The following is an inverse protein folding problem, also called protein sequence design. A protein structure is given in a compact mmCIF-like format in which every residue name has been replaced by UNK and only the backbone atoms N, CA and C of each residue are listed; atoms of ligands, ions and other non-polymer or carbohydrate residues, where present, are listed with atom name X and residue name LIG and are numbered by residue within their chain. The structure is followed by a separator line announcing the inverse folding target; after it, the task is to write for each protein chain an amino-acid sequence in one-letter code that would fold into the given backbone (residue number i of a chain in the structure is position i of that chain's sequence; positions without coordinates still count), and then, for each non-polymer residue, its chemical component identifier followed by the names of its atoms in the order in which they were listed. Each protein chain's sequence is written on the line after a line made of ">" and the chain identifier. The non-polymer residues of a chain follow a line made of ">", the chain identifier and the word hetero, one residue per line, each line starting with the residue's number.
data_IF_465485230188
#
_entry.id   IF_465485230188
#
_cell.length_a   1.000
_cell.length_b   1.000
_cell.length_c   1.000
_cell.angle_alpha   90.00
_cell.angle_beta   90.00
_cell.angle_gamma   90.00
#
_symmetry.space_group_name_H-M   'P 1'
#
loop_
_entity.id
_entity.type
_entity.pdbx_description
1 polymer ?
#
# COMPACT_ATOMS: atom_id res chain seq x y z
N UNK A 1 -2.39 18.96 6.15
CA UNK A 1 -1.35 17.95 4.79
C UNK A 1 -1.62 16.82 5.02
N UNK A 2 -2.34 15.87 5.47
CA UNK A 2 -2.58 14.38 5.48
C UNK A 2 -2.44 13.77 4.18
N UNK A 3 -2.78 14.35 3.32
CA UNK A 3 -2.39 13.87 1.42
C UNK A 3 -0.96 13.67 1.53
N UNK A 4 0.35 14.56 2.13
CA UNK A 4 1.36 14.55 1.68
C UNK A 4 2.03 13.40 2.53
N UNK A 5 1.67 13.30 3.91
CA UNK A 5 1.78 11.97 4.35
C UNK A 5 1.28 10.94 4.40
N UNK A 6 -0.08 10.56 3.53
CA UNK A 6 0.01 9.48 2.65
C UNK A 6 0.41 9.12 1.75
N UNK A 7 1.05 10.09 0.81
CA UNK A 7 2.08 9.71 -0.17
C UNK A 7 3.22 9.22 0.30
N UNK A 8 3.81 9.95 1.47
CA UNK A 8 5.11 8.96 1.97
C UNK A 8 5.09 8.22 2.27
N UNK A 9 3.82 7.44 2.72
CA UNK A 9 3.83 6.13 3.30
C UNK A 9 3.56 5.24 1.89
N UNK A 10 2.33 5.11 1.63
CA UNK A 10 2.52 4.60 0.21
C UNK A 10 4.26 4.61 -0.80
N UNK A 11 4.49 5.67 -1.03
CA UNK A 11 6.37 5.58 -1.82
C UNK A 11 6.92 4.50 -0.39
N UNK A 12 7.04 5.08 0.53
CA UNK A 12 7.88 4.40 1.33
C UNK A 12 7.60 2.33 1.30
N UNK A 13 6.53 1.98 1.42
CA UNK A 13 5.86 0.61 1.51
C UNK A 13 5.94 0.39 -0.38
N UNK A 14 6.00 1.22 -1.12
CA UNK A 14 6.14 0.64 -2.95
C UNK A 14 7.98 0.22 -2.94
N UNK A 15 8.83 1.01 -1.99
CA UNK A 15 9.71 0.72 -2.51
C UNK A 15 10.26 -0.11 -1.37
N UNK A 16 9.61 -0.46 -0.27
CA UNK A 16 10.16 -1.70 0.90
C UNK A 16 10.02 -2.81 0.07
N UNK A 17 9.32 -2.69 -0.50
CA UNK A 17 8.01 -4.12 -1.23
C UNK A 17 9.32 -4.44 -2.98
N UNK A 18 9.76 -2.95 -3.47
CA UNK A 18 10.79 -4.09 -4.83
C UNK A 18 11.80 -3.83 -4.51
N UNK A 19 12.06 -3.38 -3.21
CA UNK A 19 13.80 -3.87 -2.61
C UNK A 19 13.91 -5.04 -2.08
N UNK A 20 12.89 -5.67 -1.36
CA UNK A 20 13.04 -7.31 -0.98
C UNK A 20 11.32 -7.87 -0.42
N UNK A 21 10.74 -7.30 -1.37
CA UNK A 21 9.12 -8.10 -0.64
C UNK A 21 8.33 -8.29 0.41
N UNK A 22 9.57 -7.19 0.93
CA UNK A 22 8.90 -6.49 2.51
C UNK A 22 7.96 -6.00 2.64
N UNK A 23 6.65 -6.09 3.53
CA UNK A 23 5.15 -5.75 3.95
C UNK A 23 5.47 -4.81 5.19
N UNK A 24 4.90 -3.84 4.73
CA UNK A 24 5.05 -2.57 6.31
C UNK A 24 4.31 -3.56 7.47
N UNK A 25 4.49 -3.47 8.63
CA UNK A 25 3.69 -3.82 9.68
C UNK A 25 2.63 -3.33 9.77
N UNK A 26 2.36 -1.68 9.16
CA UNK A 26 1.02 -0.95 9.09
C UNK A 26 0.18 -1.30 7.64
N UNK A 27 0.44 -2.41 6.84
CA UNK A 27 -0.41 -2.39 5.52
C UNK A 27 -1.45 -1.88 5.45
N UNK A 28 -2.18 -2.60 6.91
CA UNK A 28 -4.05 -1.73 6.82
C UNK A 28 -3.74 -0.44 6.72
N UNK A 29 -3.07 0.47 7.57
CA UNK A 29 -2.75 1.80 7.42
C UNK A 29 -2.27 2.46 6.09
N UNK A 30 -1.60 1.79 5.20
CA UNK A 30 -1.10 2.06 4.03
C UNK A 30 -2.18 1.85 3.12
N UNK A 31 -3.14 0.63 3.13
CA UNK A 31 -4.06 0.57 2.58
C UNK A 31 -5.23 1.79 2.57
N UNK A 32 -5.18 2.01 3.36
CA UNK A 32 -6.11 3.47 4.11
C UNK A 32 -5.82 4.47 3.49
N UNK A 33 -4.54 4.34 3.54
CA UNK A 33 -3.96 6.19 3.06
C UNK A 33 -4.10 6.07 1.55
N UNK A 34 -3.79 4.31 0.87
CA UNK A 34 -4.21 4.30 -0.53
C UNK A 34 -5.30 4.30 -0.97
N UNK A 35 -6.92 3.93 -0.52
CA UNK A 35 -7.91 4.15 -0.86
C UNK A 35 -8.40 5.78 -0.36
N UNK A 36 -7.68 6.64 0.44
CA UNK A 36 -7.89 8.00 0.80
C UNK A 36 -7.58 8.70 -0.96
N UNK A 37 -6.40 8.20 -1.28
CA UNK A 37 -5.62 8.74 -2.31
C UNK A 37 -6.87 8.53 -3.67
N UNK A 38 -7.05 7.73 -3.96
CA UNK A 38 -7.88 7.09 -5.16
C UNK A 38 -9.23 7.90 -4.81
N UNK A 39 -9.83 7.97 -3.78
CA UNK A 39 -10.74 8.72 -3.85
C UNK A 39 -10.87 10.11 -4.14
N UNK A 40 -9.71 10.52 -4.22
CA UNK A 40 -9.48 12.05 -4.38
C UNK A 40 -8.74 12.32 -5.97
N UNK A 41 -8.10 11.10 -6.47
CA UNK A 41 -7.65 11.05 -7.72
C UNK A 41 -7.53 9.55 -8.02
N UNK A 42 -8.58 9.45 -8.79
CA UNK A 42 -8.72 7.52 -9.10
C UNK A 42 -7.85 7.30 -10.31
N UNK A 43 -6.67 7.63 -10.67
CA UNK A 43 -5.70 7.77 -11.76
C UNK A 43 -4.28 8.18 -11.29
N UNK A 44 -4.19 8.23 -9.81
CA UNK A 44 -2.97 8.40 -9.37
C UNK A 44 -1.84 7.37 -8.96
N UNK A 45 -1.14 7.08 -9.90
CA UNK A 45 0.49 5.78 -10.74
C UNK A 45 0.71 5.44 -9.17
N UNK A 46 0.83 5.98 -8.07
CA UNK A 46 1.27 5.50 -6.91
C UNK A 46 0.86 4.52 -6.25
N UNK A 47 -0.41 4.57 -5.91
CA UNK A 47 -2.11 4.39 -5.44
C UNK A 47 -2.45 3.09 -6.18
N UNK A 48 -2.37 3.27 -7.57
CA UNK A 48 -2.57 2.13 -8.42
C UNK A 48 -1.64 1.22 -8.21
N UNK A 49 -0.23 1.36 -8.16
CA UNK A 49 0.77 0.73 -7.80
C UNK A 49 0.39 0.23 -6.70
N UNK A 50 0.29 0.25 -5.40
CA UNK A 50 0.25 0.00 -4.17
C UNK A 50 -1.29 -0.95 -4.09
N UNK A 51 -2.40 -0.76 -4.93
CA UNK A 51 -3.44 -1.35 -4.63
C UNK A 51 -2.74 -2.61 -5.53
N UNK A 52 -2.30 -2.83 -6.61
CA UNK A 52 -1.65 -3.69 -7.46
C UNK A 52 -0.65 -5.11 -6.76
N UNK A 53 -0.62 -4.20 -5.47
CA UNK A 53 1.07 -4.75 -5.07
C UNK A 53 -0.06 -5.65 -3.85
N UNK A 54 -0.64 -4.47 -3.13
CA UNK A 54 -1.70 -5.45 -1.81
C UNK A 54 -2.37 -6.14 -2.21
N UNK A 55 -3.27 -6.25 -3.41
CA UNK A 55 -4.39 -7.64 -4.15
C UNK A 55 -3.19 -8.76 -4.30
N UNK A 56 -2.12 -8.62 -4.77
CA UNK A 56 -1.19 -9.70 -5.16
C UNK A 56 -0.67 -10.42 -3.93
N UNK A 57 -0.05 -9.86 -2.88
CA UNK A 57 0.33 -10.13 -1.70
C UNK A 57 -1.23 -10.86 -0.71
N UNK A 58 -2.01 -10.31 -0.50
CA UNK A 58 -3.57 -10.63 -0.07
C UNK A 58 -3.66 -12.22 -0.87
N UNK A 59 -3.63 -11.90 -1.95
CA UNK A 59 -4.12 -13.36 -2.56
C UNK A 59 -3.36 -14.60 -2.28
N UNK A 60 -2.06 -14.43 -2.36
CA UNK A 60 -0.84 -14.93 -2.10
C UNK A 60 -1.22 -15.70 -0.30
N UNK A 61 -1.85 -14.83 -0.05
CA UNK A 61 -2.14 -15.30 1.66
C UNK A 61 -3.53 -15.65 1.96
N UNK A 62 -3.91 -16.03 1.11
CA UNK A 62 -5.15 -16.21 1.33
C UNK A 62 -6.84 -15.26 1.23
N UNK A 63 -6.46 -14.09 0.73
CA UNK A 63 -7.63 -13.10 1.04
C UNK A 63 -7.08 -11.97 2.16
N UNK A 64 -5.78 -12.08 3.11
CA UNK A 64 -5.44 -11.23 3.91
C UNK A 64 -4.23 -10.69 3.76
N UNK A 65 -3.81 -9.77 4.50
CA UNK A 65 -2.44 -8.96 4.77
C UNK A 65 -1.58 -10.60 5.85
N UNK A 66 -0.24 -11.04 5.35
CA UNK A 66 0.30 -11.81 5.88
C UNK A 66 0.60 -11.38 7.63
N UNK A 67 0.57 -12.50 8.85
CA UNK A 67 0.69 -12.37 9.89
C UNK A 67 2.03 -11.58 10.29
N UNK A 68 1.53 -10.50 10.77
CA UNK A 68 3.31 -9.57 11.30
C UNK A 68 3.78 -10.55 12.23
N UNK A 69 4.65 -11.05 12.01
CA UNK A 69 5.35 -11.65 12.93
C UNK A 69 6.25 -10.74 14.20
#
# INVERSE_FOLDING_TARGET
>A
MRHYEDFKRLLAAIEAYRADASIPVDAEQVDAACARILTHDPFDETAIEWKRIAEFVKELNGGDWPPTG
#
